data_IF_310847642208
#
_entry.id   IF_310847642208
#
_cell.length_a   1.000
_cell.length_b   1.000
_cell.length_c   1.000
_cell.angle_alpha   90.00
_cell.angle_beta   90.00
_cell.angle_gamma   90.00
#
_symmetry.space_group_name_H-M   'P 1'
#
loop_
_entity.id
_entity.type
_entity.pdbx_description
1 polymer ?
#
# COMPACT_ATOMS: atom_id res chain seq x y z
N UNK A 1 -14.01 -5.59 -3.48
CA UNK A 1 -14.13 -5.68 -4.95
C UNK A 1 -15.03 -6.30 -6.10
N UNK A 2 -15.49 -7.13 -5.48
CA UNK A 2 -16.74 -7.15 -6.69
C UNK A 2 -18.13 -6.64 -5.83
N UNK A 3 -17.85 -6.12 -4.93
CA UNK A 3 -19.55 -4.77 -4.73
C UNK A 3 -19.05 -3.38 -5.61
N UNK A 4 -17.96 -3.02 -5.46
CA UNK A 4 -17.38 -1.82 -6.26
C UNK A 4 -17.25 -2.33 -7.81
N UNK A 5 -16.88 -3.43 -8.26
CA UNK A 5 -16.87 -3.68 -9.80
C UNK A 5 -18.25 -3.62 -10.13
N UNK A 6 -19.38 -3.96 -9.62
CA UNK A 6 -20.71 -4.01 -10.00
C UNK A 6 -21.49 -2.39 -10.16
N UNK A 7 -20.81 -1.43 -9.35
CA UNK A 7 -21.20 -0.27 -9.78
C UNK A 7 -20.08 0.54 -10.87
N UNK A 8 -18.85 0.37 -11.01
CA UNK A 8 -17.92 0.78 -12.11
C UNK A 8 -18.42 0.14 -13.28
N UNK A 9 -18.13 -1.49 -13.61
CA UNK A 9 -17.61 -1.84 -14.23
C UNK A 9 -19.25 -2.40 -15.60
N UNK A 10 -20.36 -1.93 -14.49
CA UNK A 10 -21.69 -2.50 -15.57
C UNK A 10 -22.66 -1.64 -15.79
N UNK A 11 -22.11 -0.10 -15.23
CA UNK A 11 -22.93 1.22 -15.14
C UNK A 11 -22.25 2.20 -16.24
N UNK A 12 -21.10 2.18 -16.04
CA UNK A 12 -19.84 2.97 -16.86
C UNK A 12 -18.97 2.80 -18.01
N UNK A 13 -18.73 1.59 -17.89
CA UNK A 13 -17.20 1.42 -18.19
C UNK A 13 -17.71 0.20 -19.63
N UNK A 14 -19.08 0.02 -19.53
CA UNK A 14 -19.47 -0.73 -20.60
C UNK A 14 -19.05 -2.53 -21.06
N UNK A 15 -18.23 -3.13 -19.80
CA UNK A 15 -17.63 -4.07 -19.90
C UNK A 15 -18.28 -5.18 -20.56
N UNK A 16 -18.01 -5.60 -21.81
CA UNK A 16 -18.01 -6.51 -22.03
C UNK A 16 -18.38 -8.57 -21.56
N UNK A 17 -18.86 -9.29 -21.53
CA UNK A 17 -18.76 -10.09 -21.00
C UNK A 17 -17.12 -10.98 -20.52
N UNK A 18 -16.92 -10.95 -21.74
CA UNK A 18 -15.42 -11.44 -21.61
C UNK A 18 -14.24 -10.92 -20.69
N UNK A 19 -14.47 -9.14 -20.74
CA UNK A 19 -13.83 -8.45 -20.35
C UNK A 19 -13.82 -8.63 -18.83
N UNK A 20 -15.68 -8.35 -18.32
CA UNK A 20 -15.85 -8.94 -17.01
C UNK A 20 -15.07 -9.98 -16.01
N UNK A 21 -14.95 -11.22 -17.25
CA UNK A 21 -14.89 -12.73 -16.69
C UNK A 21 -13.27 -12.43 -16.19
N UNK A 22 -12.50 -11.78 -17.20
CA UNK A 22 -11.10 -11.90 -17.27
C UNK A 22 -10.67 -10.88 -15.68
N UNK A 23 -11.75 -10.09 -15.60
CA UNK A 23 -11.41 -8.55 -14.81
C UNK A 23 -11.97 -9.43 -13.14
N UNK A 24 -12.64 -10.12 -13.40
CA UNK A 24 -12.96 -10.89 -12.06
C UNK A 24 -11.77 -12.18 -11.63
N UNK A 25 -11.45 -12.78 -13.21
CA UNK A 25 -10.37 -13.88 -12.84
C UNK A 25 -8.54 -13.07 -12.17
N UNK A 26 -8.35 -12.10 -12.71
CA UNK A 26 -7.34 -11.48 -12.65
C UNK A 26 -7.72 -10.49 -10.81
N UNK A 27 -8.70 -9.87 -10.29
CA UNK A 27 -8.72 -9.88 -8.92
C UNK A 27 -9.16 -10.72 -8.04
N UNK A 28 -9.11 -12.13 -8.63
CA UNK A 28 -9.04 -13.36 -7.70
C UNK A 28 -7.85 -13.98 -7.40
N UNK A 29 -6.92 -14.13 -8.91
CA UNK A 29 -5.43 -14.57 -8.75
C UNK A 29 -4.39 -13.27 -8.45
N UNK A 30 -4.77 -11.96 -8.21
CA UNK A 30 -3.88 -11.01 -7.24
C UNK A 30 -4.03 -11.37 -6.37
N UNK A 31 -5.25 -11.29 -5.79
CA UNK A 31 -5.28 -11.67 -4.37
C UNK A 31 -4.82 -12.93 -3.87
N UNK A 32 -5.27 -14.11 -4.54
CA UNK A 32 -4.78 -15.32 -4.16
C UNK A 32 -3.23 -15.36 -3.87
N UNK A 33 -2.22 -14.27 -4.71
CA UNK A 33 -0.55 -14.64 -4.31
C UNK A 33 -0.58 -13.89 -2.72
N UNK A 34 -1.71 -13.42 -2.20
CA UNK A 34 -1.23 -13.02 -0.76
C UNK A 34 -1.80 -14.37 0.26
N UNK A 35 -2.65 -14.96 -0.29
CA UNK A 35 -3.26 -15.73 0.38
C UNK A 35 -2.66 -17.39 0.08
N UNK A 36 -1.90 -17.48 -0.79
CA UNK A 36 -0.86 -18.67 -1.28
C UNK A 36 0.12 -18.87 0.00
N UNK A 37 -0.12 -20.24 0.30
CA UNK A 37 1.35 -20.60 0.96
C UNK A 37 2.54 -20.84 0.70
N UNK A 38 3.38 -19.47 0.87
CA UNK A 38 4.47 -19.52 0.26
C UNK A 38 5.22 -20.53 -0.12
N UNK A 39 5.40 -21.88 0.73
CA UNK A 39 5.74 -23.01 0.31
C UNK A 39 5.29 -23.93 -1.49
N UNK A 40 4.14 -23.06 -2.02
CA UNK A 40 3.41 -23.81 -3.07
C UNK A 40 4.08 -22.78 -4.08
N UNK A 41 5.32 -21.72 -4.21
CA UNK A 41 5.90 -20.68 -5.14
C UNK A 41 6.67 -21.64 -5.47
N UNK A 42 7.46 -22.74 -5.36
CA UNK A 42 7.91 -23.83 -6.36
C UNK A 42 7.10 -24.34 -7.38
N UNK A 43 6.16 -24.65 -6.75
CA UNK A 43 5.23 -25.33 -7.85
C UNK A 43 4.55 -24.85 -9.12
N UNK A 44 4.69 -23.12 -8.89
CA UNK A 44 4.13 -21.79 -10.01
C UNK A 44 5.29 -21.90 -10.89
N UNK A 45 6.80 -21.96 -10.55
CA UNK A 45 8.01 -22.05 -11.38
C UNK A 45 7.68 -21.01 -12.48
N UNK A 46 7.71 -19.98 -10.98
CA UNK A 46 8.15 -18.55 -11.84
C UNK A 46 9.36 -18.63 -11.80
N UNK A 47 9.85 -18.00 -12.74
CA UNK A 47 11.20 -17.25 -13.73
C UNK A 47 12.27 -15.70 -12.92
N UNK A 48 13.24 -16.09 -12.21
CA UNK A 48 13.51 -14.93 -11.46
C UNK A 48 13.14 -13.32 -12.44
N UNK A 49 13.23 -13.81 -14.20
CA UNK A 49 13.25 -12.86 -15.24
C UNK A 49 11.99 -12.01 -15.21
N UNK A 50 10.62 -13.17 -14.81
CA UNK A 50 9.41 -12.92 -15.30
C UNK A 50 9.03 -12.13 -13.72
N UNK A 51 9.69 -12.06 -12.74
CA UNK A 51 9.54 -10.83 -11.76
C UNK A 51 9.54 -9.18 -12.19
N UNK A 52 10.21 -8.99 -13.24
CA UNK A 52 10.37 -8.12 -13.55
C UNK A 52 9.08 -7.33 -13.99
N UNK A 53 8.82 -6.08 -13.11
CA UNK A 53 7.63 -5.38 -13.96
C UNK A 53 7.45 -3.87 -14.38
N UNK A 54 7.48 -3.49 -15.76
CA UNK A 54 7.23 -2.44 -16.12
C UNK A 54 9.30 -1.81 -15.99
N UNK A 55 10.56 -2.10 -16.23
CA UNK A 55 11.78 -1.44 -15.97
C UNK A 55 12.00 -1.94 -14.14
N UNK A 56 10.74 -2.09 -13.08
CA UNK A 56 10.92 -1.89 -12.08
C UNK A 56 11.53 -3.36 -11.18
N UNK A 57 12.62 -3.70 -10.49
CA UNK A 57 12.93 -5.36 -10.06
C UNK A 57 12.43 -5.13 -8.63
N UNK A 58 11.70 -5.87 -8.54
CA UNK A 58 11.08 -5.94 -6.78
C UNK A 58 12.01 -6.77 -6.12
N UNK A 59 12.77 -7.41 -6.92
CA UNK A 59 14.08 -8.11 -5.99
C UNK A 59 14.94 -7.05 -5.33
N UNK A 60 15.34 -6.03 -6.59
CA UNK A 60 15.72 -4.80 -6.06
C UNK A 60 15.18 -4.58 -4.49
N UNK A 61 13.53 -4.25 -4.69
CA UNK A 61 12.87 -3.61 -3.89
C UNK A 61 12.64 -4.37 -2.24
N UNK A 62 13.35 -5.85 -2.39
CA UNK A 62 13.33 -6.50 -1.46
C UNK A 62 14.59 -6.31 -0.76
N UNK A 63 15.51 -6.22 -1.47
CA UNK A 63 16.69 -6.12 -1.13
C UNK A 63 17.44 -4.96 -0.05
N UNK A 64 16.49 -4.10 -0.58
CA UNK A 64 16.58 -2.67 -0.06
C UNK A 64 15.56 -2.56 1.35
N UNK A 65 14.73 -3.38 1.62
CA UNK A 65 13.87 -3.73 2.83
C UNK A 65 14.60 -4.30 3.95
N UNK A 66 14.48 -3.69 5.17
CA UNK A 66 14.87 -3.82 6.44
C UNK A 66 14.78 -5.05 6.83
N UNK A 67 13.19 -5.56 6.65
CA UNK A 67 12.89 -7.15 7.56
C UNK A 67 13.29 -8.05 6.45
N UNK A 68 13.85 -7.63 5.56
CA UNK A 68 14.12 -8.57 4.08
C UNK A 68 15.64 -8.89 4.84
N UNK A 69 16.22 -7.56 4.93
CA UNK A 69 17.82 -7.66 5.32
C UNK A 69 18.25 -8.37 6.80
N UNK A 70 17.70 -8.11 7.71
CA UNK A 70 17.31 -8.51 9.28
C UNK A 70 17.06 -10.28 9.07
N UNK A 71 15.69 -10.81 7.92
CA UNK A 71 15.74 -11.64 7.76
C UNK A 71 17.21 -12.79 7.32
N UNK A 72 17.53 -12.11 6.19
CA UNK A 72 19.06 -12.61 5.73
C UNK A 72 20.19 -12.62 6.35
N UNK A 73 20.67 -12.16 7.06
CA UNK A 73 21.35 -11.55 7.68
C UNK A 73 21.15 -12.71 9.11
N UNK A 74 20.22 -13.61 9.51
CA UNK A 74 19.91 -14.18 10.23
C UNK A 74 19.72 -15.55 9.62
N UNK A 75 19.17 -15.60 8.50
CA UNK A 75 19.89 -16.87 7.71
C UNK A 75 21.39 -17.17 7.13
N UNK A 76 22.13 -15.99 7.44
CA UNK A 76 23.50 -16.31 6.88
C UNK A 76 23.74 -16.54 5.42
N UNK A 77 22.93 -15.52 4.67
CA UNK A 77 22.58 -16.12 2.93
C UNK A 77 22.52 -14.61 2.47
N UNK A 78 22.88 -14.92 1.14
CA UNK A 78 22.12 -14.15 -0.20
C UNK A 78 20.67 -14.16 -0.35
N UNK A 79 19.93 -13.18 -0.49
CA UNK A 79 18.42 -12.98 -0.79
C UNK A 79 18.00 -14.47 -2.32
N UNK A 80 18.94 -14.13 -3.13
CA UNK A 80 18.97 -15.11 -4.25
C UNK A 80 19.63 -16.23 -4.33
N UNK A 81 20.41 -16.63 -3.29
CA UNK A 81 20.21 -17.89 -3.03
C UNK A 81 19.17 -18.84 -2.14
N UNK A 82 18.60 -17.96 -0.97
CA UNK A 82 17.74 -18.85 -0.57
C UNK A 82 16.16 -18.47 -1.33
N UNK A 83 15.77 -17.55 -1.93
CA UNK A 83 14.31 -17.40 -2.43
C UNK A 83 14.37 -17.93 -3.65
N UNK A 84 15.79 -18.10 -4.84
CA UNK A 84 15.69 -19.00 -5.97
C UNK A 84 16.83 -20.13 -5.86
N UNK A 85 15.90 -21.25 -7.08
CA UNK A 85 16.90 -22.42 -7.38
C UNK A 85 18.06 -22.26 -8.37
N UNK A 86 19.10 -23.04 -8.72
CA UNK A 86 20.48 -23.11 -9.71
C UNK A 86 19.55 -22.69 -10.84
N UNK A 87 18.43 -22.82 -11.31
CA UNK A 87 17.93 -22.81 -12.42
C UNK A 87 16.93 -21.53 -12.35
N UNK A 88 17.29 -20.68 -11.28
CA UNK A 88 16.50 -19.00 -11.52
C UNK A 88 14.99 -19.29 -11.16
N UNK A 89 14.11 -20.23 -10.43
CA UNK A 89 13.02 -20.35 -10.62
C UNK A 89 13.06 -19.77 -8.79
N UNK A 90 11.75 -18.87 -8.37
CA UNK A 90 11.31 -18.76 -7.10
C UNK A 90 11.14 -20.05 -6.40
N UNK A 91 11.33 -19.91 -4.86
CA UNK A 91 11.64 -21.14 -4.57
C UNK A 91 11.00 -20.29 -2.75
N UNK A 92 10.53 -21.37 -1.95
CA UNK A 92 10.43 -21.46 -0.20
C UNK A 92 11.65 -21.66 0.11
N UNK A 93 12.58 -20.47 1.09
CA UNK A 93 13.57 -20.85 1.85
C UNK A 93 13.87 -22.06 2.30
N UNK A 94 14.94 -23.15 1.81
CA UNK A 94 15.34 -24.49 1.85
C UNK A 94 15.69 -24.57 3.92
N UNK A 95 16.30 -23.83 3.81
CA UNK A 95 16.44 -23.49 5.80
C UNK A 95 15.06 -23.15 6.46
N UNK A 96 14.12 -23.19 6.40
CA UNK A 96 12.58 -22.89 6.23
C UNK A 96 11.70 -24.04 6.28
N UNK A 97 11.90 -25.03 5.12
CA UNK A 97 11.14 -25.90 4.48
C UNK A 97 10.61 -27.08 5.87
N UNK A 98 11.46 -27.49 6.82
CA UNK A 98 11.26 -27.91 8.35
C UNK A 98 10.17 -27.19 9.09
N UNK A 99 9.87 -26.11 8.84
CA UNK A 99 9.35 -25.56 10.21
C UNK A 99 8.02 -25.02 9.81
N UNK A 100 6.66 -25.14 10.63
CA UNK A 100 5.36 -24.94 10.24
C UNK A 100 5.34 -23.49 10.29
N UNK A 101 4.11 -22.68 9.77
CA UNK A 101 3.73 -21.54 10.29
C UNK A 101 4.06 -21.15 11.59
N UNK A 102 3.30 -21.79 12.82
CA UNK A 102 3.38 -21.09 14.27
C UNK A 102 4.55 -21.53 14.46
N UNK A 103 5.58 -22.19 13.63
CA UNK A 103 6.90 -22.33 14.51
C UNK A 103 8.22 -21.37 14.05
N UNK A 104 7.49 -20.57 12.90
CA UNK A 104 8.01 -19.61 12.88
C UNK A 104 7.85 -18.46 13.86
N UNK A 105 9.41 -17.89 14.26
CA UNK A 105 9.40 -16.52 15.11
C UNK A 105 8.85 -15.38 14.54
N UNK A 106 9.11 -14.11 14.75
CA UNK A 106 8.27 -13.40 14.01
C UNK A 106 9.32 -12.53 13.27
N UNK A 107 10.53 -12.84 13.69
CA UNK A 107 11.45 -12.55 12.33
C UNK A 107 11.07 -13.46 10.85
N UNK A 108 11.07 -14.47 11.26
CA UNK A 108 10.69 -15.12 10.11
C UNK A 108 9.61 -14.93 9.38
N UNK A 109 8.40 -14.87 10.64
CA UNK A 109 7.11 -14.59 9.99
C UNK A 109 7.02 -12.99 9.09
N UNK A 110 7.77 -11.81 9.57
CA UNK A 110 7.48 -10.52 9.31
C UNK A 110 8.29 -10.01 7.75
N UNK A 111 9.95 -11.10 7.77
CA UNK A 111 10.40 -10.99 6.20
C UNK A 111 9.78 -11.89 5.51
N UNK A 112 9.14 -12.97 5.71
CA UNK A 112 8.67 -13.56 4.73
C UNK A 112 7.07 -13.14 4.30
N UNK A 113 6.42 -12.81 5.18
CA UNK A 113 5.09 -11.77 4.73
C UNK A 113 5.67 -10.11 3.62
N UNK A 114 7.04 -9.89 4.20
CA UNK A 114 7.05 -8.61 3.32
C UNK A 114 7.39 -8.93 1.83
N UNK A 115 7.90 -10.37 1.65
CA UNK A 115 8.59 -11.32 0.45
C UNK A 115 6.89 -11.42 -0.25
N UNK A 116 6.42 -12.42 0.38
CA UNK A 116 4.52 -11.92 0.05
C UNK A 116 4.88 -10.94 -0.41
N UNK A 117 4.12 -9.77 0.33
CA UNK A 117 3.63 -8.51 -0.24
C UNK A 117 4.25 -8.32 -1.25
N UNK A 118 5.25 -8.00 -1.40
CA UNK A 118 5.92 -7.81 -2.48
C UNK A 118 5.87 -8.86 -4.16
N UNK A 119 6.07 -9.84 -3.95
CA UNK A 119 5.81 -10.92 -5.00
C UNK A 119 4.48 -11.30 -5.65
N UNK A 120 3.14 -10.98 -4.63
CA UNK A 120 2.34 -11.10 -4.78
C UNK A 120 1.33 -11.35 -5.92
N UNK A 121 1.95 -9.57 -6.53
CA UNK A 121 0.89 -9.75 -7.72
C UNK A 121 1.66 -10.91 -9.19
N UNK A 122 3.24 -11.09 -8.73
CA UNK A 122 3.93 -11.67 -9.91
C UNK A 122 3.34 -13.21 -9.66
N UNK A 123 3.20 -13.61 -8.15
CA UNK A 123 2.77 -15.16 -7.65
C UNK A 123 1.59 -15.36 -8.56
N UNK A 124 0.26 -14.37 -8.40
CA UNK A 124 -0.77 -14.38 -8.73
C UNK A 124 -0.48 -14.16 -10.28
N UNK A 125 -0.15 -13.75 -11.27
CA UNK A 125 0.19 -13.81 -12.63
C UNK A 125 0.34 -15.10 -13.03
N UNK A 126 1.52 -15.33 -12.39
CA UNK A 126 2.10 -16.81 -12.98
C UNK A 126 1.45 -17.86 -12.68
N UNK A 127 0.02 -17.97 -11.27
CA UNK A 127 -0.87 -18.93 -11.06
C UNK A 127 -1.75 -19.06 -12.05
N UNK A 128 -1.70 -17.92 -13.01
CA UNK A 128 -3.29 -17.89 -14.09
C UNK A 128 -2.68 -19.02 -15.02
N UNK A 129 -2.01 -19.46 -15.46
CA UNK A 129 -1.36 -20.36 -16.43
C UNK A 129 -1.82 -22.10 -15.72
N UNK A 130 -1.50 -22.44 -14.32
CA UNK A 130 -1.73 -23.28 -13.67
C UNK A 130 -3.54 -23.68 -13.19
N UNK A 131 -3.88 -22.42 -13.10
CA UNK A 131 -5.33 -22.58 -12.71
C UNK A 131 -6.66 -22.51 -13.60
N UNK A 132 -5.76 -22.08 -14.97
CA UNK A 132 -6.58 -21.65 -15.87
C UNK A 132 -6.25 -22.70 -17.13
N UNK A 133 -5.76 -23.84 -17.21
CA UNK A 133 -4.91 -24.41 -18.03
C UNK A 133 -5.55 -24.73 -19.52
N UNK A 134 -7.04 -24.68 -19.89
CA UNK A 134 -7.43 -24.77 -20.81
C UNK A 134 -7.93 -23.59 -21.60
N UNK A 135 -7.57 -22.42 -21.08
CA UNK A 135 -7.60 -21.33 -21.71
C UNK A 135 -6.67 -20.24 -21.87
N UNK A 136 -5.55 -20.66 -22.79
CA UNK A 136 -4.76 -19.91 -22.41
C UNK A 136 -4.68 -18.77 -22.63
N UNK A 137 -5.41 -17.96 -23.72
CA UNK A 137 -5.49 -16.56 -23.84
C UNK A 137 -6.43 -15.88 -22.86
N UNK A 138 -7.11 -16.93 -22.11
CA UNK A 138 -7.88 -15.99 -20.93
C UNK A 138 -6.74 -16.03 -19.97
N UNK A 139 -5.56 -16.81 -19.88
CA UNK A 139 -4.78 -17.05 -18.48
C UNK A 139 -3.72 -15.80 -19.45
N UNK A 140 -3.62 -15.54 -20.46
CA UNK A 140 -2.41 -14.81 -20.68
C UNK A 140 -3.16 -12.90 -20.43
N UNK A 141 -4.54 -13.41 -20.73
CA UNK A 141 -5.12 -11.76 -20.48
C UNK A 141 -5.21 -11.56 -19.03
N UNK A 142 -5.46 -12.53 -17.92
CA UNK A 142 -5.36 -12.28 -16.48
C UNK A 142 -4.20 -11.92 -15.82
N UNK A 143 -3.05 -13.05 -16.75
CA UNK A 143 -1.76 -12.83 -16.30
C UNK A 143 -1.31 -11.45 -16.40
N UNK A 144 -1.53 -10.91 -17.83
CA UNK A 144 -0.83 -9.57 -18.11
C UNK A 144 -1.87 -8.47 -17.39
N UNK A 145 -3.18 -8.54 -17.03
CA UNK A 145 -3.68 -8.00 -16.63
C UNK A 145 -3.38 -7.34 -14.87
N UNK A 146 -3.17 -8.80 -14.38
CA UNK A 146 -1.97 -8.40 -12.85
C UNK A 146 -0.78 -8.04 -12.75
N UNK A 147 0.05 -8.56 -13.96
CA UNK A 147 1.33 -7.49 -14.35
C UNK A 147 1.22 -6.30 -14.35
N UNK A 148 -0.23 -5.89 -15.29
CA UNK A 148 0.02 -4.39 -15.41
C UNK A 148 0.05 -3.77 -14.56
N UNK A 149 -1.02 -3.90 -13.76
CA UNK A 149 -1.38 -2.89 -12.91
C UNK A 149 -0.41 -3.05 -12.02
N UNK A 150 0.57 -3.03 -11.29
CA UNK A 150 1.64 -2.76 -10.88
C UNK A 150 2.61 -1.67 -11.58
N UNK A 151 2.27 -1.02 -12.52
CA UNK A 151 2.60 -0.20 -12.73
C UNK A 151 2.02 1.16 -12.42
N UNK A 152 3.01 2.03 -12.31
CA UNK A 152 2.37 2.81 -11.57
C UNK A 152 2.74 4.57 -12.16
N UNK A 153 2.99 4.14 -13.59
CA UNK A 153 3.23 4.94 -14.91
C UNK A 153 1.92 4.91 -16.11
N UNK A 154 1.73 6.02 -16.24
CA UNK A 154 0.68 5.88 -17.70
C UNK A 154 0.94 5.85 -18.97
N UNK A 155 2.46 6.24 -18.42
CA UNK A 155 3.51 5.20 -19.94
C UNK A 155 3.85 3.97 -20.34
N UNK A 156 3.71 3.07 -18.88
CA UNK A 156 4.24 1.43 -18.86
C UNK A 156 2.51 1.39 -19.60
N UNK A 157 0.97 1.78 -19.73
CA UNK A 157 0.58 1.59 -20.20
C UNK A 157 -0.13 1.69 -21.50
N UNK A 158 0.36 2.74 -22.49
CA UNK A 158 0.60 2.85 -23.58
C UNK A 158 0.98 1.66 -24.68
N UNK A 159 1.34 1.01 -24.42
CA UNK A 159 1.60 0.03 -25.08
C UNK A 159 0.94 -1.38 -24.79
N UNK A 160 -0.05 -1.01 -24.34
CA UNK A 160 -0.64 -2.04 -24.11
C UNK A 160 -1.79 -1.89 -24.99
N UNK A 161 -1.95 -3.13 -25.82
CA UNK A 161 -3.00 -3.77 -26.93
C UNK A 161 -4.02 -4.20 -26.12
N UNK A 162 -4.72 -4.81 -27.81
CA UNK A 162 -6.03 -5.87 -27.22
C UNK A 162 -5.61 -6.83 -27.38
N UNK A 163 -6.28 -7.92 -27.30
CA UNK A 163 -6.17 -9.28 -26.84
C UNK A 163 -7.65 -9.83 -27.73
N UNK A 164 -7.67 -10.57 -28.70
CA UNK A 164 -8.80 -11.54 -28.72
C UNK A 164 -8.88 -12.90 -28.08
N UNK A 165 -10.39 -12.99 -27.42
CA UNK A 165 -10.28 -13.77 -26.58
C UNK A 165 -12.26 -14.10 -26.87
N UNK A 166 -12.19 -15.59 -27.51
CA UNK A 166 -13.91 -16.22 -27.83
C UNK A 166 -14.21 -15.33 -29.07
N UNK A 167 -13.20 -14.65 -29.99
CA UNK A 167 -13.60 -13.71 -31.13
C UNK A 167 -13.99 -12.57 -30.50
N UNK A 168 -14.00 -12.22 -29.76
CA UNK A 168 -13.92 -11.01 -28.75
C UNK A 168 -13.13 -10.16 -28.91
N UNK A 169 -12.59 -8.92 -28.75
CA UNK A 169 -11.73 -7.74 -28.68
C UNK A 169 -11.63 -7.40 -27.34
N UNK A 170 -10.53 -7.75 -26.60
CA UNK A 170 -10.67 -7.31 -25.41
C UNK A 170 -9.31 -6.03 -25.31
N UNK A 171 -9.65 -5.50 -24.32
CA UNK A 171 -8.86 -4.22 -24.13
C UNK A 171 -8.14 -4.11 -22.88
N UNK A 172 -6.90 -4.32 -22.75
CA UNK A 172 -6.12 -5.13 -21.51
C UNK A 172 -6.10 -4.21 -20.74
N UNK A 173 -5.79 -2.91 -21.52
CA UNK A 173 -5.20 -1.38 -21.03
C UNK A 173 -6.60 -1.01 -20.05
N UNK A 174 -7.57 -0.95 -20.75
CA UNK A 174 -8.75 -0.27 -19.94
C UNK A 174 -9.32 -1.69 -18.56
N UNK A 175 -9.28 -2.92 -18.55
CA UNK A 175 -9.29 -3.74 -17.95
C UNK A 175 -7.81 -3.47 -16.24
N UNK A 176 -6.89 -3.21 -17.00
CA UNK A 176 -5.98 -3.20 -16.35
C UNK A 176 -5.71 -1.78 -15.31
N UNK A 177 -6.29 -0.83 -16.20
CA UNK A 177 -6.86 0.61 -15.17
C UNK A 177 -7.96 0.30 -14.17
N UNK A 178 -8.88 -0.18 -14.58
CA UNK A 178 -9.80 -0.98 -13.28
C UNK A 178 -9.23 -1.56 -12.50
N UNK A 179 -8.76 -2.43 -12.87
CA UNK A 179 -8.04 -3.32 -11.72
C UNK A 179 -6.89 -2.02 -10.59
N UNK A 180 -5.94 -1.09 -10.95
CA UNK A 180 -5.53 -0.26 -10.50
C UNK A 180 -6.07 0.25 -9.65
N UNK A 181 -7.62 0.83 -10.31
CA UNK A 181 -8.65 2.22 -9.53
C UNK A 181 -9.13 0.65 -8.38
N UNK A 182 -9.50 0.17 -8.70
CA UNK A 182 -10.25 -0.67 -7.67
C UNK A 182 -8.59 -1.59 -6.32
N UNK A 183 -7.84 -1.57 -6.87
CA UNK A 183 -6.53 -1.70 -5.31
C UNK A 183 -6.21 -0.42 -5.31
N UNK A 184 -6.21 0.64 -5.68
CA UNK A 184 -5.95 1.77 -4.90
C UNK A 184 -7.10 2.33 -3.98
N UNK A 185 -8.46 1.60 -4.12
CA UNK A 185 -9.49 2.00 -3.21
C UNK A 185 -10.12 1.29 -2.43
N UNK A 186 -9.10 0.03 -2.60
CA UNK A 186 -9.37 -1.27 -1.58
C UNK A 186 -8.88 -0.82 0.23
N UNK A 187 -8.68 0.48 0.24
CA UNK A 187 -8.34 0.55 1.66
C UNK A 187 -9.12 0.86 2.81
N UNK A 188 -10.18 -0.05 2.76
CA UNK A 188 -10.95 0.09 3.67
C UNK A 188 -11.04 -1.60 4.86
N UNK A 189 -10.83 -1.08 6.25
CA UNK A 189 -10.61 -2.08 7.13
C UNK A 189 -11.19 -3.39 7.52
N UNK A 190 -12.20 -3.80 6.55
CA UNK A 190 -12.79 -4.98 6.10
C UNK A 190 -11.87 -6.07 5.44
N UNK A 191 -10.70 -6.12 5.01
CA UNK A 191 -9.91 -6.64 4.62
C UNK A 191 -8.69 -6.96 6.25
N UNK A 192 -8.49 -6.20 7.54
CA UNK A 192 -8.14 -6.18 8.38
C UNK A 192 -8.68 -6.99 9.46
N UNK A 193 -8.46 -8.04 9.74
CA UNK A 193 -8.70 -8.90 10.95
C UNK A 193 -8.01 -8.20 12.31
N UNK A 194 -8.57 -8.27 13.16
CA UNK A 194 -8.37 -8.20 14.21
C UNK A 194 -7.12 -8.76 14.93
N UNK A 195 -6.72 -9.93 14.43
CA UNK A 195 -5.77 -11.12 14.76
C UNK A 195 -4.48 -10.38 13.72
N UNK A 196 -4.96 -9.82 12.18
CA UNK A 196 -3.71 -9.05 11.38
C UNK A 196 -3.42 -8.24 12.12
N UNK A 197 -3.96 -7.39 12.55
CA UNK A 197 -3.56 -6.25 13.31
C UNK A 197 -2.79 -6.36 14.59
N UNK A 198 -3.18 -7.14 15.56
CA UNK A 198 -2.74 -7.57 16.58
C UNK A 198 -1.08 -8.05 15.71
N UNK A 199 -0.43 -8.96 15.10
CA UNK A 199 0.50 -9.59 14.99
C UNK A 199 0.97 -7.96 13.76
N UNK A 200 0.37 -6.89 12.94
CA UNK A 200 1.24 -5.97 13.05
C UNK A 200 1.70 -5.06 14.15
N UNK A 201 0.77 -5.18 15.63
CA UNK A 201 1.18 -4.29 15.80
C UNK A 201 2.33 -5.19 16.96
N UNK A 202 2.18 -6.14 16.49
CA UNK A 202 3.70 -7.04 17.30
C UNK A 202 4.80 -6.85 16.57
N UNK A 203 4.80 -6.57 15.27
CA UNK A 203 5.76 -6.31 13.74
C UNK A 203 6.42 -4.75 14.26
N UNK A 204 5.06 -4.13 14.61
CA UNK A 204 5.63 -2.43 14.98
C UNK A 204 6.55 -2.66 16.69
N UNK A 205 6.02 -3.04 17.50
CA UNK A 205 6.45 -3.27 18.56
C UNK A 205 8.42 -4.02 18.40
N UNK A 206 8.25 -4.97 17.36
CA UNK A 206 9.67 -5.74 17.04
C UNK A 206 11.14 -4.22 15.96
N UNK A 207 10.16 -3.68 15.39
CA UNK A 207 10.85 -2.98 14.42
C UNK A 207 11.17 -1.71 15.68
N UNK A 208 10.63 -1.50 16.47
CA UNK A 208 11.06 -0.42 17.77
C UNK A 208 12.06 -1.03 18.20
N UNK A 209 12.25 -2.76 18.98
CA UNK A 209 13.38 -2.58 19.55
C UNK A 209 14.38 -2.60 18.84
N UNK A 210 14.31 -3.53 17.31
CA UNK A 210 15.42 -4.01 16.62
C UNK A 210 16.14 -2.46 15.67
N UNK A 211 15.31 -2.01 15.23
CA UNK A 211 15.35 -1.31 14.13
C UNK A 211 16.49 0.62 15.21
N UNK A 212 15.91 0.65 16.30
CA UNK A 212 16.80 2.02 16.84
C UNK A 212 18.20 0.91 17.04
N UNK A 213 18.65 -0.16 16.76
CA UNK A 213 20.15 -0.36 16.70
C UNK A 213 20.51 -0.54 15.50
N UNK A 214 19.66 -0.72 14.65
CA UNK A 214 20.10 -0.67 13.10
C UNK A 214 19.84 0.60 12.37
N UNK A 215 19.71 1.50 12.57
CA UNK A 215 18.96 3.01 12.01
C UNK A 215 20.42 3.95 12.09
N UNK A 216 21.63 3.89 12.79
CA UNK A 216 22.62 4.48 12.88
C UNK A 216 23.48 4.11 11.71
N UNK A 217 23.20 4.09 10.60
CA UNK A 217 23.76 3.52 9.52
C UNK A 217 22.96 3.80 8.15
N UNK A 218 21.65 3.76 7.92
CA UNK A 218 21.01 3.86 6.42
C UNK A 218 19.63 4.49 6.96
N UNK A 219 19.42 5.60 5.85
CA UNK A 219 17.57 5.82 5.58
C UNK A 219 16.80 4.42 4.98
N UNK A 220 16.37 3.59 5.76
CA UNK A 220 15.62 2.42 5.28
C UNK A 220 13.95 3.17 4.92
N UNK A 221 13.80 1.48 4.25
CA UNK A 221 11.87 1.94 3.73
C UNK A 221 11.17 1.53 4.36
N UNK A 222 10.67 1.70 5.40
CA UNK A 222 9.54 0.87 6.34
C UNK A 222 8.73 0.70 5.74
N UNK A 223 8.82 -0.36 4.69
CA UNK A 223 6.93 -0.66 3.95
C UNK A 223 6.30 -1.13 4.67
N UNK A 224 5.01 -1.00 3.89
CA UNK A 224 3.81 -0.53 4.24
C UNK A 224 2.77 -0.91 5.66
N UNK A 225 3.53 -0.36 6.35
CA UNK A 225 3.12 -0.48 7.82
C UNK A 225 2.78 1.16 8.13
N UNK A 226 2.95 2.09 7.85
CA UNK A 226 1.93 3.48 7.89
C UNK A 226 0.25 3.03 7.13
N UNK A 227 0.23 2.22 6.06
CA UNK A 227 -0.75 2.11 5.44
C UNK A 227 -1.79 1.23 5.77
N UNK A 228 -1.40 0.10 6.69
CA UNK A 228 -2.08 -0.76 7.57
C UNK A 228 -2.65 0.21 8.77
N UNK A 229 -1.58 0.43 9.48
CA UNK A 229 -2.37 1.49 10.72
C UNK A 229 -3.48 2.80 10.44
N UNK A 230 -3.20 3.16 9.52
CA UNK A 230 -4.03 4.33 8.75
C UNK A 230 -5.37 3.49 8.18
N UNK A 231 -5.23 2.78 7.75
CA UNK A 231 -6.18 1.68 6.93
C UNK A 231 -7.55 1.28 8.26
N UNK A 232 -7.05 0.81 9.27
CA UNK A 232 -7.88 0.61 10.11
C UNK A 232 -9.37 1.49 10.53
N UNK A 233 -8.87 3.17 10.55
CA UNK A 233 -9.91 4.38 10.62
C UNK A 233 -10.46 4.59 9.15
N UNK A 234 -10.63 3.42 8.05
CA UNK A 234 -11.34 3.69 6.72
C UNK A 234 -12.43 3.18 7.39
N UNK A 235 -13.76 3.28 7.25
CA UNK A 235 -14.47 2.50 7.57
C UNK A 235 -15.46 2.11 6.60
N UNK A 236 -15.48 2.49 5.48
CA UNK A 236 -15.98 2.23 4.00
C UNK A 236 -15.78 3.15 2.69
N UNK A 237 -15.74 2.28 1.44
CA UNK A 237 -15.97 3.42 0.19
C UNK A 237 -17.01 3.56 0.30
N UNK A 238 -18.00 4.78 -0.76
CA UNK A 238 -19.15 5.03 -1.40
C UNK A 238 -18.75 5.19 -2.93
N UNK A 239 -19.84 4.83 -3.57
CA UNK A 239 -19.24 5.17 -5.17
C UNK A 239 -21.15 5.73 -5.76
N UNK A 240 -20.73 7.00 -5.81
CA UNK A 240 -21.91 8.17 -6.53
C UNK A 240 -21.90 8.68 -7.21
N UNK A 241 -22.33 8.27 -8.72
CA UNK A 241 -21.85 9.14 -9.72
C UNK A 241 -20.23 9.42 -10.14
N UNK A 242 -19.77 9.86 -10.65
CA UNK A 242 -18.06 10.07 -10.52
C UNK A 242 -17.94 10.42 -9.29
N UNK A 243 -18.17 9.77 -8.64
CA UNK A 243 -17.65 10.45 -7.01
C UNK A 243 -17.11 8.83 -6.07
N UNK A 244 -16.16 9.26 -6.07
CA UNK A 244 -15.52 7.89 -5.24
C UNK A 244 -15.39 8.59 -3.54
N UNK A 245 -16.40 8.04 -2.47
CA UNK A 245 -15.67 8.90 -1.51
C UNK A 245 -15.15 7.39 -0.38
N UNK A 246 -14.34 7.82 0.50
CA UNK A 246 -13.87 7.05 1.43
C UNK A 246 -14.12 7.84 2.30
N UNK A 247 -14.39 6.79 3.55
CA UNK A 247 -15.37 7.12 4.53
C UNK A 247 -14.74 6.51 6.05
N UNK A 248 -14.13 7.95 7.05
CA UNK A 248 -12.87 8.03 7.91
C UNK A 248 -14.52 7.35 9.12
N UNK A 249 -14.15 6.25 10.23
CA UNK A 249 -14.61 6.18 11.77
C UNK A 249 -13.65 7.28 12.49
N UNK A 250 -13.11 8.15 12.42
CA UNK A 250 -11.91 8.55 13.57
C UNK A 250 -12.42 10.01 12.90
N UNK A 251 -12.59 11.46 14.05
CA UNK A 251 -11.78 12.71 13.72
C UNK A 251 -10.89 12.96 14.77
N UNK A 252 -10.45 12.07 14.99
CA UNK A 252 -8.60 11.96 15.92
C UNK A 252 -7.50 13.07 14.77
N UNK A 253 -7.54 14.39 15.06
CA UNK A 253 -6.63 14.89 14.60
C UNK A 253 -5.73 14.12 13.81
N UNK A 254 -4.85 13.97 15.16
CA UNK A 254 -3.66 12.68 15.00
C UNK A 254 -3.98 11.41 13.49
N UNK A 255 -5.26 11.26 13.71
CA UNK A 255 -5.31 9.89 13.23
C UNK A 255 -6.10 10.33 11.90
N UNK A 256 -6.37 11.60 11.62
CA UNK A 256 -6.83 12.20 10.46
C UNK A 256 -5.41 12.31 9.47
N UNK A 257 -4.39 13.08 10.24
CA UNK A 257 -3.02 14.00 9.15
C UNK A 257 -2.24 12.40 8.75
N UNK A 258 -2.58 11.23 9.79
CA UNK A 258 -1.92 9.83 9.34
C UNK A 258 -2.39 8.95 8.20
N UNK A 259 -3.88 9.49 8.03
CA UNK A 259 -4.85 8.63 6.61
C UNK A 259 -4.53 9.94 5.80
N UNK A 260 -4.53 11.02 5.86
CA UNK A 260 -4.52 12.02 4.68
C UNK A 260 -2.92 11.80 4.24
N UNK A 261 -2.06 11.77 5.30
CA UNK A 261 -0.35 12.02 4.43
C UNK A 261 0.26 10.71 4.23
N UNK A 262 -0.12 9.53 4.87
CA UNK A 262 0.66 8.04 4.72
C UNK A 262 -0.10 7.72 3.88
N UNK A 263 -1.34 7.50 3.93
CA UNK A 263 -2.70 6.63 3.45
C UNK A 263 -3.07 6.93 2.24
N UNK A 264 -3.40 7.76 2.01
CA UNK A 264 -4.46 8.94 0.85
C UNK A 264 -3.67 9.02 0.29
N UNK A 265 -2.15 10.29 0.72
CA UNK A 265 -0.90 10.57 -0.22
C UNK A 265 -0.13 9.47 -0.61
N UNK A 266 0.23 9.12 -0.62
CA UNK A 266 1.45 7.68 -0.49
C UNK A 266 0.74 6.57 -1.18
N UNK A 267 -0.31 5.92 -0.37
CA UNK A 267 -0.77 4.88 -0.89
C UNK A 267 -2.45 4.65 -2.38
N UNK A 268 -3.07 5.68 -1.63
CA UNK A 268 -4.01 6.06 -2.60
C UNK A 268 -4.27 6.89 -3.76
N UNK A 269 -4.01 7.66 -3.80
CA UNK A 269 -3.95 8.92 -4.62
C UNK A 269 -2.91 8.70 -5.66
N UNK A 270 -1.41 8.44 -5.92
CA UNK A 270 -0.85 7.85 -6.64
C UNK A 270 -1.94 7.14 -8.05
N UNK A 271 -1.76 5.70 -7.86
CA UNK A 271 -2.70 4.94 -8.29
C UNK A 271 -4.25 5.43 -8.75
N UNK A 272 -5.13 6.27 -8.30
CA UNK A 272 -6.29 6.56 -8.51
C UNK A 272 -6.40 7.79 -9.41
N UNK A 273 -4.70 8.85 -9.27
CA UNK A 273 -4.45 9.35 -10.80
C UNK A 273 -4.52 8.76 -11.71
N UNK A 274 -3.40 7.45 -11.77
CA UNK A 274 -2.60 6.83 -12.85
C UNK A 274 -4.24 6.68 -13.42
N UNK A 275 -5.05 5.72 -12.56
CA UNK A 275 -6.22 4.79 -13.18
C UNK A 275 -7.17 6.34 -13.58
N UNK A 276 -7.88 7.32 -13.27
CA UNK A 276 -8.96 8.11 -13.45
C UNK A 276 -7.88 8.89 -14.50
N UNK A 277 -6.88 8.89 -15.11
CA UNK A 277 -6.13 9.77 -16.70
C UNK A 277 -6.32 8.28 -17.38
N UNK A 278 -5.98 7.36 -17.51
CA UNK A 278 -6.25 5.97 -18.16
C UNK A 278 -7.89 6.07 -18.48
N UNK A 279 -8.73 6.19 -17.48
CA UNK A 279 -10.07 6.17 -17.72
C UNK A 279 -10.91 7.00 -18.15
N UNK A 280 -10.41 8.46 -18.68
CA UNK A 280 -10.86 9.14 -19.55
C UNK A 280 -10.39 9.23 -20.39
N UNK A 281 -9.78 8.34 -21.45
CA UNK A 281 -9.85 8.47 -22.66
C UNK A 281 -10.93 7.33 -22.88
N UNK A 282 -11.76 6.71 -22.23
CA UNK A 282 -13.08 6.13 -22.31
C UNK A 282 -13.97 7.14 -21.88
N UNK A 283 -13.93 8.05 -21.86
CA UNK A 283 -15.25 9.11 -21.06
C UNK A 283 -15.34 9.29 -19.88
N UNK A 284 -14.51 8.31 -18.91
CA UNK A 284 -14.97 8.08 -17.66
C UNK A 284 -14.62 9.31 -17.02
N UNK A 285 -15.14 10.21 -16.05
CA UNK A 285 -14.65 10.82 -15.11
C UNK A 285 -14.77 10.79 -13.98
N UNK A 286 -13.47 10.71 -12.83
CA UNK A 286 -13.30 10.26 -11.36
C UNK A 286 -13.14 11.36 -10.58
N UNK A 287 -13.62 11.49 -9.05
CA UNK A 287 -13.77 12.36 -8.66
C UNK A 287 -13.47 11.34 -7.21
N UNK A 288 -12.05 11.68 -5.97
CA UNK A 288 -11.58 11.20 -5.14
C UNK A 288 -11.93 12.13 -3.60
N UNK A 289 -12.57 11.35 -3.02
CA UNK A 289 -13.52 12.59 -1.75
C UNK A 289 -12.75 11.49 0.06
N UNK A 290 -12.22 12.56 0.59
CA UNK A 290 -12.37 11.88 1.81
C UNK A 290 -13.86 12.79 3.06
N UNK A 291 -14.58 11.48 3.78
CA UNK A 291 -15.16 11.93 4.74
C UNK A 291 -14.60 11.36 5.87
N UNK A 292 -14.99 12.82 6.67
CA UNK A 292 -14.52 12.44 8.51
C UNK A 292 -15.39 12.72 8.44
N UNK A 293 -16.06 12.51 9.88
CA UNK A 293 -16.72 12.32 10.89
C UNK A 293 -16.99 13.77 11.74
N UNK A 294 -17.76 14.98 11.79
CA UNK A 294 -17.94 16.04 12.57
C UNK A 294 -17.84 17.21 11.22
N UNK A 295 -16.88 17.10 10.00
CA UNK A 295 -17.16 18.01 9.00
C UNK A 295 -18.28 18.11 8.12
N UNK A 296 -18.67 19.26 8.01
CA UNK A 296 -19.48 19.50 7.21
C UNK A 296 -19.57 19.39 6.04
N UNK A 297 -18.30 19.42 5.35
CA UNK A 297 -18.38 18.55 3.51
C UNK A 297 -17.01 18.00 3.65
N UNK A 298 -17.09 16.83 2.74
CA UNK A 298 -16.04 16.02 2.23
C UNK A 298 -14.62 16.60 1.38
N UNK A 299 -13.62 16.51 2.36
CA UNK A 299 -12.48 16.83 1.71
C UNK A 299 -11.84 16.53 0.08
N UNK A 300 -11.94 16.97 -0.52
CA UNK A 300 -11.78 16.59 -2.60
C UNK A 300 -10.25 16.49 -2.08
N UNK A 301 -9.91 15.01 -2.98
CA UNK A 301 -8.02 14.73 -3.13
C UNK A 301 -7.91 14.68 -4.14
N UNK A 302 -6.94 15.15 -4.57
CA UNK A 302 -5.82 15.19 -6.06
C UNK A 302 -4.68 15.59 -5.52
N UNK A 303 -4.02 15.78 -6.59
CA UNK A 303 -1.87 15.98 -6.55
C UNK A 303 -1.59 17.15 -5.67
N UNK A 304 -2.58 17.96 -4.92
CA UNK A 304 -1.78 18.89 -3.84
C UNK A 304 -2.04 18.47 -2.71
N UNK A 305 -2.32 17.15 -2.93
CA UNK A 305 -2.75 16.14 -1.10
C UNK A 305 -1.38 15.41 -1.26
N UNK A 306 -0.72 15.11 -2.54
CA UNK A 306 0.40 13.83 -2.48
C UNK A 306 1.41 15.03 -2.16
N UNK A 307 1.25 16.53 -2.75
CA UNK A 307 2.82 17.01 -2.23
C UNK A 307 2.73 17.55 -1.29
N UNK A 308 1.58 17.90 -0.54
CA UNK A 308 1.67 17.97 0.92
C UNK A 308 1.79 16.93 1.45
N UNK A 309 1.36 15.69 1.24
CA UNK A 309 2.15 14.25 2.22
C UNK A 309 3.64 13.92 1.61
N UNK A 310 3.91 14.26 0.45
CA UNK A 310 5.63 14.27 0.49
C UNK A 310 6.03 15.38 1.73
N UNK A 311 5.88 16.71 1.84
CA UNK A 311 6.21 17.89 2.31
C UNK A 311 5.77 17.23 3.81
N UNK A 312 4.81 16.72 4.23
CA UNK A 312 4.98 16.05 5.49
C UNK A 312 5.61 15.15 5.65
N UNK A 313 5.43 14.03 4.71
CA UNK A 313 6.25 12.61 5.12
C UNK A 313 8.13 12.92 4.84
N UNK A 314 8.83 13.97 4.41
CA UNK A 314 9.97 14.83 4.50
C UNK A 314 10.37 15.25 5.58
N UNK A 315 9.46 16.01 6.40
CA UNK A 315 9.29 16.73 7.65
C UNK A 315 10.04 15.12 8.72
N UNK A 316 9.71 14.18 8.46
CA UNK A 316 10.13 12.57 9.42
C UNK A 316 11.35 12.21 8.65
N UNK A 317 11.44 12.52 7.64
CA UNK A 317 12.65 11.50 6.83
C UNK A 317 13.97 11.83 6.76
N UNK A 318 13.64 13.28 6.42
CA UNK A 318 14.95 14.69 6.70
C UNK A 318 15.33 15.46 7.55
N UNK A 319 16.49 14.14 8.00
CA UNK A 319 17.53 14.73 9.50
C UNK A 319 18.31 15.25 8.89
N UNK A 320 18.97 16.71 9.24
CA UNK A 320 19.33 17.35 10.37
C UNK A 320 19.25 18.38 11.06
N UNK A 321 17.96 19.49 10.56
CA UNK A 321 18.13 20.88 11.25
C UNK A 321 16.72 21.05 11.83
N UNK A 322 15.97 20.79 12.11
CA UNK A 322 14.62 20.32 12.78
C UNK A 322 15.21 19.15 14.22
N UNK A 323 15.42 18.81 13.73
CA UNK A 323 16.09 17.73 14.95
C UNK A 323 16.96 18.20 15.69
N UNK A 324 17.90 18.86 15.59
CA UNK A 324 18.50 19.85 16.09
C UNK A 324 18.01 20.83 17.22
N UNK A 325 17.05 21.15 16.76
CA UNK A 325 15.78 22.00 17.59
C UNK A 325 15.00 21.01 18.40
N UNK A 326 14.53 20.33 18.11
CA UNK A 326 13.87 19.46 18.99
C UNK A 326 14.99 18.45 20.22
N UNK A 327 15.87 17.97 19.42
CA UNK A 327 16.80 17.35 20.28
C UNK A 327 17.42 18.44 21.57
N UNK A 328 17.11 19.37 21.23
CA UNK A 328 17.63 20.44 21.90
C UNK A 328 16.91 20.59 23.32
N UNK A 329 15.32 20.24 22.95
CA UNK A 329 14.47 20.32 23.64
C UNK A 329 13.77 19.65 24.21
N UNK A 330 14.19 18.34 23.99
CA UNK A 330 13.19 17.09 24.53
C UNK A 330 14.46 15.63 24.35
N UNK A 331 15.37 15.80 23.74
CA UNK A 331 16.84 15.11 24.30
C UNK A 331 16.96 14.06 22.16
N UNK A 332 18.02 13.11 22.37
CA UNK A 332 18.34 13.15 20.82
C UNK A 332 17.58 11.50 20.31
N UNK A 333 16.95 10.72 21.20
CA UNK A 333 16.11 9.45 20.79
C UNK A 333 14.95 9.52 20.92
N UNK A 334 13.93 10.58 20.52
CA UNK A 334 12.36 11.07 20.56
C UNK A 334 11.47 10.49 19.51
N UNK A 335 11.97 10.86 18.28
CA UNK A 335 10.90 10.58 17.22
C UNK A 335 11.55 9.87 15.98
N UNK A 336 11.27 8.62 15.47
CA UNK A 336 11.49 8.27 14.27
C UNK A 336 10.07 8.02 13.80
N UNK A 337 10.32 7.21 12.36
CA UNK A 337 8.67 7.21 11.96
C UNK A 337 8.20 6.04 13.06
N UNK A 338 8.45 4.68 12.90
CA UNK A 338 8.18 4.12 13.63
C UNK A 338 7.29 4.35 15.23
N UNK A 339 8.37 5.00 15.75
CA UNK A 339 8.26 6.04 17.03
C UNK A 339 6.97 6.96 17.07
N UNK A 340 6.72 7.49 15.85
CA UNK A 340 5.72 8.36 15.76
C UNK A 340 4.31 7.76 15.88
N UNK A 341 4.56 6.55 14.69
CA UNK A 341 3.56 5.46 14.77
C UNK A 341 2.97 4.90 15.88
N UNK A 342 4.05 4.72 16.62
CA UNK A 342 4.06 3.94 17.81
C UNK A 342 2.63 4.44 18.84
N UNK A 343 3.62 6.02 19.01
CA UNK A 343 2.60 6.83 19.81
C UNK A 343 1.45 7.48 19.51
N UNK A 344 1.28 7.31 18.60
CA UNK A 344 0.13 7.69 17.52
C UNK A 344 -0.89 6.39 17.68
N UNK A 345 -0.57 5.00 17.97
CA UNK A 345 -0.95 3.79 18.09
C UNK A 345 -1.41 3.60 19.84
N UNK A 346 -1.08 4.50 20.67
CA UNK A 346 -1.65 4.11 21.68
C UNK A 346 -0.70 2.85 22.86
N UNK A 347 0.88 2.85 22.50
CA UNK A 347 1.49 2.11 23.02
C UNK A 347 2.23 2.50 24.52
N UNK A 348 1.24 3.60 24.96
CA UNK A 348 2.08 4.53 25.96
C UNK A 348 1.94 3.82 27.18
N UNK A 349 1.49 2.43 27.50
CA UNK A 349 1.88 1.81 28.64
C UNK A 349 2.94 0.97 28.92
N UNK A 350 3.74 0.43 28.27
CA UNK A 350 4.80 0.10 28.52
C UNK A 350 5.80 0.85 28.11
N UNK A 351 5.87 1.56 27.52
CA UNK A 351 6.74 2.80 27.49
C UNK A 351 7.37 3.91 28.22
N UNK A 352 6.79 3.60 29.53
CA UNK A 352 6.53 4.94 30.87
C UNK A 352 6.51 5.87 30.53
N UNK A 353 5.71 6.52 28.94
CA UNK A 353 5.84 8.09 28.78
C UNK A 353 4.23 8.25 29.83
N UNK A 354 4.69 9.71 30.15
CA UNK A 354 3.47 10.41 30.15
C UNK A 354 2.81 11.02 29.40
N UNK A 355 1.26 10.99 28.72
CA UNK A 355 0.46 11.24 27.91
C UNK A 355 0.60 11.81 26.80
N UNK A 356 1.90 11.46 25.63
CA UNK A 356 2.20 12.45 24.75
C UNK A 356 1.06 12.94 23.71
N UNK A 357 0.06 12.34 23.83
CA UNK A 357 -1.24 12.73 22.76
C UNK A 357 -1.67 14.05 22.40
N UNK A 358 -1.26 15.22 23.94
CA UNK A 358 -2.03 16.21 23.06
C UNK A 358 -0.35 16.83 22.68
N UNK A 359 0.67 16.62 22.20
CA UNK A 359 2.18 16.37 22.00
C UNK A 359 2.05 16.11 20.88
N UNK A 360 1.44 15.18 20.25
CA UNK A 360 1.46 14.36 18.88
C UNK A 360 0.12 15.13 18.32
N UNK A 361 -0.85 15.08 18.62
CA UNK A 361 -1.64 16.52 18.52
C UNK A 361 -1.21 17.82 17.78
N UNK A 362 -0.75 18.69 18.90
CA UNK A 362 0.12 19.91 18.84
C UNK A 362 1.25 19.85 17.71
N UNK A 363 2.07 18.77 17.18
CA UNK A 363 3.26 18.59 16.50
C UNK A 363 1.86 18.32 15.12
N UNK A 364 1.18 17.30 14.80
CA UNK A 364 0.61 17.11 14.56
C UNK A 364 -0.41 18.98 13.39
N UNK A 365 -1.21 19.25 14.57
CA UNK A 365 -1.73 20.78 13.88
C UNK A 365 -0.34 21.92 13.56
N UNK A 366 0.20 21.94 14.18
CA UNK A 366 1.78 22.67 13.87
C UNK A 366 2.35 22.50 12.60
N UNK A 367 2.69 21.82 12.43
CA UNK A 367 3.00 20.91 10.56
C UNK A 367 1.72 21.00 9.90
N UNK A 368 0.54 20.43 9.96
CA UNK A 368 -0.74 21.24 8.99
C UNK A 368 -0.58 22.53 8.69
N UNK A 369 -0.77 23.24 9.76
CA UNK A 369 -0.63 24.91 9.63
C UNK A 369 0.55 25.36 9.13
N UNK A 370 1.67 24.88 8.94
CA UNK A 370 2.99 25.33 7.91
C UNK A 370 2.79 24.85 6.73
N UNK A 371 1.93 23.66 6.44
CA UNK A 371 1.68 23.11 5.56
C UNK A 371 0.44 23.63 4.51
N UNK A 372 -0.93 24.55 5.55
CA UNK A 372 -1.76 24.91 5.72
C UNK A 372 -1.31 26.89 4.96
N UNK A 373 -0.34 27.21 5.13
CA UNK A 373 0.67 28.54 5.28
C UNK A 373 1.20 28.25 3.52
N UNK A 374 1.78 26.97 3.22
CA UNK A 374 2.46 26.96 1.59
C UNK A 374 1.59 26.95 1.18
N UNK A 375 1.81 27.08 -0.48
CA UNK A 375 0.36 28.10 -1.20
C UNK A 375 -0.06 26.91 -1.79
N UNK A 376 0.27 25.70 -1.74
CA UNK A 376 -0.43 24.34 -2.31
C UNK A 376 -1.68 24.03 -2.38
N UNK A 377 -2.77 24.35 -1.23
CA UNK A 377 -3.75 23.86 -0.85
C UNK A 377 -5.08 24.44 -1.51
N UNK A 378 -6.28 24.10 -2.00
CA UNK A 378 -7.35 24.98 -2.27
C UNK A 378 -7.97 25.22 -1.05
N UNK A 379 -8.77 26.95 -0.69
CA UNK A 379 -9.38 27.53 0.06
C UNK A 379 -10.52 26.45 0.77
N UNK A 380 -11.14 25.72 0.10
CA UNK A 380 -11.94 24.43 0.34
C UNK A 380 -11.43 23.14 1.49
N UNK A 381 -9.84 22.72 0.52
CA UNK A 381 -9.40 21.61 1.38
C UNK A 381 -8.77 22.62 2.71
N UNK A 382 -8.56 24.06 2.48
CA UNK A 382 -7.73 24.54 3.59
C UNK A 382 -8.32 24.72 4.87
N UNK A 383 -9.60 25.55 4.95
CA UNK A 383 -11.25 25.09 5.58
C UNK A 383 -11.12 23.58 6.20
N UNK A 384 -11.63 23.04 5.25
CA UNK A 384 -12.03 21.98 6.19
C UNK A 384 -10.06 20.80 7.23
N UNK A 385 -9.34 21.14 6.63
CA UNK A 385 -8.07 21.13 7.72
C UNK A 385 -8.01 22.15 8.46
N UNK A 386 -8.32 23.24 8.28
CA UNK A 386 -8.63 23.99 9.85
C UNK A 386 -9.56 23.57 10.71
N UNK A 387 -10.74 23.08 10.34
CA UNK A 387 -11.59 22.65 11.36
C UNK A 387 -11.57 21.66 12.00
N UNK A 388 -10.33 20.26 11.43
CA UNK A 388 -9.95 19.49 12.15
C UNK A 388 -9.15 19.83 12.81
N UNK A 389 -7.92 20.85 12.60
CA UNK A 389 -6.76 21.26 13.38
C UNK A 389 -7.17 22.31 14.21
N UNK A 390 -7.97 23.34 14.27
CA UNK A 390 -8.37 24.15 15.40
C UNK A 390 -8.75 24.00 17.08
N UNK A 391 -8.80 22.20 16.77
CA UNK A 391 -9.05 21.78 18.18
C UNK A 391 -7.83 21.53 18.91
N UNK A 392 -6.90 21.87 18.94
CA UNK A 392 -6.01 21.86 19.45
C UNK A 392 -5.29 23.46 19.89
N UNK A 393 -5.65 23.76 20.67
CA UNK A 393 -5.36 24.58 21.93
C UNK A 393 -4.79 24.51 23.42
#
# INVERSE_FOLDING_TARGET
MDEYLSHLGYRRLELSYPELFILRMAIYLHDMGMFLNPRYWSELKIHKEDLLICNEDPVEKLRKNVLVDVLMRKMKTSFEDEFFDESGFLRFPPKMMGKTWDSFDLIDKAGIREVMRVLHPQVGAGGARRFIPRCDRVASAVSSIIRLHECKTAEAFRYLGHEEVGGEDVDLRKLAAILVLLDSIDCSRRRASPEALEEITDEIRMLEEEIIEIESEKSSNHGYLSHWIFKRHIKRIEIEGSSITIVSDTSSPAHVAGMIFFEMANNVLPRFIAAKDMLSEYGVALNLFLRIPGLTAPIYLDERIMDAGRSFCSIFTGFPDWASRWKRRYGSREFTLPRVLALLLGGQRELGMRDPTDKINSFAAEHVCKLLESEKLSDSQRAALLEIFKCVD
#
